data_IF_578747149722
#
_entry.id   IF_578747149722
#
_cell.length_a   1.000
_cell.length_b   1.000
_cell.length_c   1.000
_cell.angle_alpha   90.00
_cell.angle_beta   90.00
_cell.angle_gamma   90.00
#
_symmetry.space_group_name_H-M   'P 1'
#
loop_
_entity.id
_entity.type
_entity.pdbx_description
1 polymer ?
#
# COMPACT_ATOMS: atom_id res chain seq x y z
N UNK A 1 9.67 16.29 -4.40
CA UNK A 1 10.22 15.72 -5.09
C UNK A 1 11.90 15.83 -5.27
N UNK A 2 12.21 16.82 -4.86
CA UNK A 2 13.68 16.75 -5.24
C UNK A 2 14.92 15.48 -4.59
N UNK A 3 14.11 14.80 -3.78
CA UNK A 3 15.11 14.08 -3.10
C UNK A 3 15.10 12.34 -3.71
N UNK A 4 13.76 12.02 -4.42
CA UNK A 4 13.39 11.15 -5.02
C UNK A 4 13.72 11.20 -6.32
N UNK A 5 13.68 12.21 -6.66
CA UNK A 5 14.45 12.61 -8.22
C UNK A 5 16.22 12.60 -8.52
N UNK A 6 16.70 12.96 -7.10
CA UNK A 6 18.43 12.99 -6.91
C UNK A 6 18.81 11.35 -6.68
N UNK A 7 17.73 10.72 -5.62
CA UNK A 7 18.38 9.43 -5.53
C UNK A 7 17.80 8.32 -6.76
N UNK A 8 17.37 8.74 -7.72
CA UNK A 8 16.98 8.25 -9.31
C UNK A 8 18.09 8.36 -10.16
N UNK A 9 17.91 9.55 -10.02
CA UNK A 9 19.67 9.90 -11.23
C UNK A 9 20.68 9.50 -10.99
N UNK A 10 21.26 9.84 -9.54
CA UNK A 10 22.47 9.36 -8.82
C UNK A 10 22.14 7.49 -9.13
N UNK A 11 21.30 6.80 -8.60
CA UNK A 11 21.13 5.49 -9.09
C UNK A 11 21.65 4.93 -10.56
N UNK A 12 20.81 5.69 -11.68
CA UNK A 12 21.49 5.22 -13.24
C UNK A 12 22.43 5.73 -13.30
N UNK A 13 22.99 7.20 -12.87
CA UNK A 13 24.46 7.22 -12.95
C UNK A 13 25.27 6.02 -12.68
N UNK A 14 25.38 6.10 -11.57
CA UNK A 14 26.14 4.83 -10.71
C UNK A 14 25.97 3.60 -11.79
N UNK A 15 24.82 2.99 -12.11
CA UNK A 15 24.56 1.81 -12.88
C UNK A 15 24.93 1.78 -14.16
N UNK A 16 24.96 2.70 -14.93
CA UNK A 16 25.73 3.15 -16.33
C UNK A 16 27.33 2.99 -16.28
N UNK A 17 28.09 3.79 -14.87
CA UNK A 17 29.33 3.47 -14.68
C UNK A 17 29.62 2.00 -14.57
N UNK A 18 29.05 1.67 -13.26
CA UNK A 18 29.31 -0.09 -13.20
C UNK A 18 29.05 -0.91 -14.56
N UNK A 19 27.95 -0.65 -15.07
CA UNK A 19 27.91 -1.50 -16.70
C UNK A 19 29.08 -0.82 -17.37
N UNK A 20 29.77 0.43 -17.36
CA UNK A 20 30.69 0.54 -18.46
C UNK A 20 32.06 -0.16 -18.04
N UNK A 21 32.42 0.34 -16.88
CA UNK A 21 33.70 -0.26 -16.37
C UNK A 21 33.43 -1.66 -15.89
N UNK A 22 33.19 -1.79 -14.87
CA UNK A 22 33.06 -3.68 -13.79
C UNK A 22 32.11 -4.29 -14.56
N UNK A 23 31.52 -4.18 -15.32
CA UNK A 23 30.60 -5.14 -15.98
C UNK A 23 31.83 -5.93 -17.09
N UNK A 24 32.46 -5.13 -17.90
CA UNK A 24 33.45 -5.04 -19.08
C UNK A 24 34.57 -6.21 -18.26
N UNK A 25 35.22 -5.46 -17.34
CA UNK A 25 36.22 -5.71 -16.59
C UNK A 25 35.73 -7.65 -15.79
N UNK A 26 35.23 -7.46 -15.40
CA UNK A 26 34.56 -8.81 -14.65
C UNK A 26 34.76 -9.85 -16.00
N UNK A 27 33.54 -9.03 -16.65
CA UNK A 27 33.38 -10.49 -17.59
C UNK A 27 35.20 -11.17 -18.27
N UNK A 28 35.35 -10.25 -18.52
CA UNK A 28 37.35 -10.26 -19.22
C UNK A 28 37.85 -11.38 -18.48
N UNK A 29 37.56 -11.18 -17.01
CA UNK A 29 38.25 -12.05 -16.30
C UNK A 29 37.61 -13.34 -15.56
N UNK A 30 36.17 -13.49 -15.83
CA UNK A 30 34.94 -14.28 -14.83
C UNK A 30 34.89 -15.32 -16.21
N UNK A 31 34.52 -14.60 -17.90
CA UNK A 31 34.43 -15.67 -18.92
C UNK A 31 36.13 -15.64 -19.78
N UNK A 32 36.83 -16.51 -19.43
CA UNK A 32 37.90 -17.38 -20.05
C UNK A 32 37.13 -17.96 -20.81
N UNK A 33 37.43 -18.87 -22.12
CA UNK A 33 37.30 -19.87 -22.87
C UNK A 33 37.36 -20.94 -22.17
N UNK A 34 37.79 -21.49 -21.47
CA UNK A 34 38.43 -22.41 -20.77
C UNK A 34 37.06 -22.91 -19.88
N UNK A 35 36.04 -21.72 -19.29
CA UNK A 35 35.32 -22.24 -18.49
C UNK A 35 33.91 -22.78 -18.85
N UNK A 36 33.86 -22.92 -19.55
CA UNK A 36 32.77 -23.78 -19.77
C UNK A 36 32.07 -24.94 -19.16
N UNK A 37 32.94 -25.74 -18.46
CA UNK A 37 32.58 -26.88 -17.25
C UNK A 37 32.53 -26.10 -15.82
N UNK A 38 32.09 -24.36 -15.64
CA UNK A 38 32.06 -23.91 -14.30
C UNK A 38 30.69 -23.27 -14.74
N UNK A 39 30.23 -23.24 -16.12
CA UNK A 39 28.47 -22.68 -16.26
C UNK A 39 27.38 -23.26 -15.40
N UNK A 40 27.44 -24.58 -15.20
CA UNK A 40 26.83 -25.14 -14.59
C UNK A 40 27.22 -25.37 -12.67
N UNK A 41 28.28 -25.13 -12.23
CA UNK A 41 28.55 -24.61 -11.41
C UNK A 41 28.24 -23.30 -10.93
N UNK A 42 28.24 -21.68 -11.76
CA UNK A 42 27.73 -20.47 -11.64
C UNK A 42 26.37 -20.83 -11.45
N UNK A 43 25.30 -21.53 -12.29
CA UNK A 43 24.39 -21.87 -12.48
C UNK A 43 23.60 -21.95 -10.78
N UNK A 44 24.55 -23.12 -10.51
CA UNK A 44 23.75 -23.87 -9.22
C UNK A 44 24.03 -22.73 -7.96
N UNK A 45 25.13 -21.66 -7.90
CA UNK A 45 25.89 -20.86 -6.68
C UNK A 45 24.62 -19.54 -7.07
N UNK A 46 24.46 -19.28 -8.35
CA UNK A 46 23.12 -18.81 -8.74
C UNK A 46 21.77 -18.49 -8.16
N UNK A 47 21.65 -19.77 -8.11
CA UNK A 47 20.54 -20.75 -7.07
C UNK A 47 20.46 -20.81 -5.99
N UNK A 48 21.61 -21.14 -5.25
CA UNK A 48 21.88 -21.13 -3.86
C UNK A 48 21.71 -19.93 -3.15
N UNK A 49 22.03 -18.84 -4.00
CA UNK A 49 21.97 -17.60 -3.45
C UNK A 49 20.61 -16.91 -3.55
N UNK A 50 19.96 -17.16 -4.77
CA UNK A 50 18.47 -16.86 -4.35
C UNK A 50 17.84 -17.70 -3.50
N UNK A 51 18.14 -19.04 -3.62
CA UNK A 51 17.85 -19.91 -2.01
C UNK A 51 17.46 -20.01 -1.30
N UNK A 52 19.17 -18.74 -0.83
CA UNK A 52 19.45 -18.45 0.49
C UNK A 52 19.17 -17.21 0.58
N UNK A 53 18.53 -16.25 0.16
CA UNK A 53 18.05 -14.70 0.09
C UNK A 53 16.81 -15.19 0.36
N UNK A 54 16.07 -15.98 -0.17
CA UNK A 54 14.53 -16.12 -0.51
C UNK A 54 14.22 -17.13 1.43
N UNK A 55 15.42 -18.17 1.46
CA UNK A 55 15.58 -18.30 3.01
C UNK A 55 15.80 -17.29 3.76
N UNK A 56 16.24 -16.81 3.93
CA UNK A 56 17.17 -15.58 4.48
C UNK A 56 15.55 -14.69 5.08
N UNK A 57 14.98 -14.14 3.81
CA UNK A 57 13.67 -13.53 3.94
C UNK A 57 12.74 -14.18 4.96
N UNK A 58 12.18 -15.02 4.26
CA UNK A 58 11.19 -16.47 4.76
C UNK A 58 11.68 -16.75 6.51
N UNK A 59 12.92 -16.38 6.89
CA UNK A 59 13.52 -16.36 8.31
C UNK A 59 13.28 -15.34 8.91
N UNK A 60 13.18 -13.83 8.28
CA UNK A 60 13.26 -12.92 8.83
C UNK A 60 11.95 -12.49 8.83
N UNK A 61 10.98 -12.98 8.45
CA UNK A 61 9.66 -12.53 8.09
C UNK A 61 8.95 -13.20 9.62
N UNK A 62 9.50 -14.52 9.64
CA UNK A 62 8.91 -15.70 10.26
C UNK A 62 8.11 -16.42 9.68
N UNK A 63 8.24 -18.00 10.23
CA UNK A 63 6.75 -18.57 9.59
C UNK A 63 5.75 -18.24 10.46
N UNK A 64 5.16 -17.70 11.26
CA UNK A 64 4.30 -17.10 11.51
C UNK A 64 3.74 -15.75 11.07
N UNK A 65 4.72 -14.66 10.81
CA UNK A 65 4.36 -14.11 9.55
C UNK A 65 3.75 -14.48 8.26
N UNK A 66 3.99 -15.56 7.53
CA UNK A 66 3.87 -16.11 6.67
C UNK A 66 2.51 -16.82 6.31
N UNK A 67 2.34 -17.63 7.68
CA UNK A 67 1.53 -18.25 8.02
C UNK A 67 0.11 -17.35 8.38
N UNK A 68 0.13 -16.47 8.67
CA UNK A 68 -0.78 -15.10 9.40
C UNK A 68 -0.67 -14.24 7.94
N UNK A 69 0.30 -14.84 7.11
CA UNK A 69 -0.61 -13.60 5.80
C UNK A 69 -1.08 -14.71 4.91
N UNK A 70 -0.77 -16.13 5.01
CA UNK A 70 -1.71 -16.84 4.44
C UNK A 70 -3.12 -17.01 4.63
N UNK A 71 -3.08 -16.92 5.96
CA UNK A 71 -4.27 -17.31 6.89
C UNK A 71 -5.32 -16.02 6.58
N UNK A 72 -5.03 -14.54 6.33
CA UNK A 72 -5.51 -13.75 6.38
C UNK A 72 -5.53 -13.06 4.88
N UNK A 73 -4.48 -13.13 3.90
CA UNK A 73 -4.19 -12.37 2.29
C UNK A 73 -4.92 -13.87 1.71
N UNK A 74 -4.70 -14.88 1.67
CA UNK A 74 -5.48 -15.86 1.05
C UNK A 74 -7.19 -15.97 1.28
N UNK A 75 -7.64 -16.17 2.28
CA UNK A 75 -9.28 -16.00 2.48
C UNK A 75 -9.75 -14.27 2.02
N UNK A 76 -8.97 -13.57 2.27
CA UNK A 76 -9.65 -11.95 1.97
C UNK A 76 -9.47 -11.81 -0.12
N UNK A 77 -8.40 -12.39 -0.37
CA UNK A 77 -7.98 -12.64 -1.78
C UNK A 77 -8.89 -13.32 -2.43
N UNK A 78 -9.30 -14.65 -2.13
CA UNK A 78 -10.77 -15.11 -2.30
C UNK A 78 -12.18 -14.87 -2.25
N UNK A 79 -12.24 -14.19 -1.22
CA UNK A 79 -13.67 -13.35 -1.31
C UNK A 79 -13.62 -12.15 -2.00
N UNK A 80 -12.48 -11.56 -2.08
CA UNK A 80 -12.70 -10.73 -3.10
C UNK A 80 -12.52 -11.28 -4.27
N UNK A 81 -12.19 -11.98 -5.00
CA UNK A 81 -12.32 -12.23 -6.56
C UNK A 81 -13.48 -13.30 -6.50
N UNK A 82 -14.26 -14.22 -5.20
CA UNK A 82 -15.42 -14.31 -5.12
C UNK A 82 -16.58 -13.53 -5.48
N UNK A 83 -16.47 -12.47 -4.64
CA UNK A 83 -17.46 -11.08 -4.53
C UNK A 83 -17.23 -10.04 -5.96
N UNK A 84 -16.39 -10.59 -6.69
CA UNK A 84 -15.95 -9.25 -8.00
C UNK A 84 -17.24 -9.47 -8.71
N UNK A 85 -17.72 -8.43 -8.93
CA UNK A 85 -18.78 -8.17 -10.07
C UNK A 85 -18.02 -8.64 -11.75
N UNK A 86 -18.99 -9.16 -11.83
CA UNK A 86 -19.44 -10.34 -12.98
C UNK A 86 -18.24 -9.76 -14.25
N UNK A 87 -18.09 -8.25 -14.62
CA UNK A 87 -17.44 -7.72 -15.30
C UNK A 87 -16.08 -8.00 -15.32
N UNK A 88 -15.45 -7.84 -13.91
CA UNK A 88 -14.10 -7.93 -13.64
C UNK A 88 -13.79 -9.03 -13.90
N UNK A 89 -14.57 -10.30 -13.61
CA UNK A 89 -14.37 -11.69 -13.10
C UNK A 89 -13.97 -12.13 -14.76
N UNK A 90 -14.91 -11.22 -15.25
CA UNK A 90 -14.64 -11.71 -17.08
C UNK A 90 -13.58 -11.13 -17.97
N UNK A 91 -13.18 -10.12 -17.41
CA UNK A 91 -11.77 -9.05 -18.09
C UNK A 91 -10.48 -9.86 -17.47
N UNK A 92 -10.69 -10.49 -16.42
CA UNK A 92 -9.72 -11.13 -15.52
C UNK A 92 -9.59 -12.36 -16.01
N UNK A 93 -10.67 -13.00 -16.36
CA UNK A 93 -10.85 -14.69 -17.12
C UNK A 93 -10.08 -14.65 -19.11
N UNK A 94 -10.90 -13.56 -19.59
CA UNK A 94 -9.83 -13.23 -20.68
C UNK A 94 -8.81 -12.97 -21.02
N UNK A 95 -7.93 -11.52 -19.41
CA UNK A 95 -6.53 -11.31 -19.84
C UNK A 95 -5.73 -12.59 -19.36
N UNK A 96 -6.37 -13.93 -18.41
CA UNK A 96 -5.48 -14.91 -18.14
C UNK A 96 -5.20 -15.89 -19.28
N UNK A 97 -6.84 -15.88 -20.07
CA UNK A 97 -6.90 -16.91 -21.13
C UNK A 97 -5.67 -16.45 -22.40
N UNK A 98 -5.60 -14.96 -22.14
CA UNK A 98 -4.84 -14.56 -23.31
C UNK A 98 -3.40 -14.54 -22.95
N UNK A 99 -2.76 -14.30 -21.75
CA UNK A 99 -1.50 -14.79 -21.17
C UNK A 99 -1.21 -16.02 -21.33
N UNK A 100 -2.25 -16.93 -20.71
CA UNK A 100 -1.67 -18.72 -21.00
C UNK A 100 -1.98 -18.60 -22.80
N UNK A 101 -2.54 -17.77 -23.98
CA UNK A 101 -2.62 -18.75 -24.89
C UNK A 101 -0.51 -18.01 -25.20
N UNK A 102 -0.63 -16.58 -25.05
CA UNK A 102 0.46 -16.36 -24.95
C UNK A 102 1.83 -17.19 -25.01
N UNK A 103 1.73 -17.51 -23.49
CA UNK A 103 3.03 -18.32 -22.78
C UNK A 103 2.94 -20.07 -23.82
N UNK A 104 1.54 -20.31 -24.28
CA UNK A 104 1.62 -21.37 -24.86
C UNK A 104 2.44 -21.06 -26.24
N UNK A 105 2.04 -20.08 -27.22
CA UNK A 105 2.56 -19.90 -28.35
C UNK A 105 4.06 -19.52 -28.88
N UNK A 106 4.48 -18.75 -27.30
CA UNK A 106 5.91 -18.46 -27.16
C UNK A 106 6.60 -19.84 -26.90
N UNK A 107 6.15 -20.95 -25.79
CA UNK A 107 6.79 -22.35 -25.61
C UNK A 107 6.64 -23.11 -27.15
N UNK A 108 5.75 -22.71 -28.05
CA UNK A 108 5.31 -23.81 -29.86
C UNK A 108 6.39 -22.76 -30.52
N UNK A 109 6.78 -21.62 -30.67
CA UNK A 109 7.05 -21.24 -32.14
C UNK A 109 9.02 -20.35 -31.51
N UNK A 110 9.07 -21.02 -30.52
CA UNK A 110 10.31 -20.02 -29.85
C UNK A 110 10.05 -18.46 -29.76
N UNK A 111 10.01 -17.71 -29.10
CA UNK A 111 10.24 -16.19 -28.59
C UNK A 111 10.52 -15.35 -29.77
N UNK A 112 11.79 -15.39 -30.69
CA UNK A 112 12.54 -14.79 -31.51
C UNK A 112 11.56 -15.06 -32.70
N UNK A 113 11.09 -16.30 -33.12
CA UNK A 113 10.13 -16.49 -34.15
C UNK A 113 8.78 -16.08 -34.04
N UNK A 114 8.03 -15.70 -32.93
CA UNK A 114 7.04 -15.11 -32.28
C UNK A 114 6.93 -13.54 -32.60
N UNK A 115 7.84 -12.90 -32.08
CA UNK A 115 8.68 -11.65 -32.09
C UNK A 115 8.82 -11.26 -33.56
N UNK A 116 9.82 -11.70 -34.18
CA UNK A 116 9.52 -11.52 -35.34
C UNK A 116 8.48 -11.96 -36.46
N UNK A 117 7.32 -12.30 -36.35
CA UNK A 117 6.27 -12.68 -37.50
C UNK A 117 5.04 -11.55 -36.37
N UNK A 118 4.87 -10.79 -34.83
CA UNK A 118 4.34 -9.93 -34.53
C UNK A 118 4.49 -8.13 -35.41
N UNK A 119 6.18 -8.49 -35.42
CA UNK A 119 6.97 -7.34 -36.04
C UNK A 119 7.27 -7.31 -36.97
N UNK A 120 6.93 -8.23 -38.63
CA UNK A 120 6.32 -8.30 -39.61
C UNK A 120 4.93 -8.27 -39.40
N UNK A 121 4.03 -8.65 -38.64
CA UNK A 121 2.21 -8.14 -39.01
C UNK A 121 2.12 -6.74 -38.86
N UNK A 122 3.27 -6.14 -37.76
CA UNK A 122 2.63 -4.61 -37.46
C UNK A 122 3.22 -4.14 -38.46
N UNK A 123 3.73 -4.31 -39.32
CA UNK A 123 4.46 -3.58 -40.48
C UNK A 123 3.96 -3.40 -41.27
N UNK A 124 3.52 -4.70 -41.82
CA UNK A 124 2.39 -4.81 -42.92
C UNK A 124 1.03 -4.12 -42.98
N UNK A 125 0.83 -3.72 -41.25
CA UNK A 125 -0.47 -3.15 -40.61
C UNK A 125 -0.41 -1.51 -40.38
N UNK A 126 0.69 -1.19 -40.92
CA UNK A 126 0.94 0.49 -39.93
C UNK A 126 -0.30 0.98 -39.80
N UNK A 127 -1.41 1.27 -40.97
CA UNK A 127 -2.81 1.76 -40.30
C UNK A 127 -3.26 1.50 -38.76
N UNK A 128 -3.59 0.24 -38.93
CA UNK A 128 -4.40 -0.54 -37.43
C UNK A 128 -2.92 -0.32 -36.25
N UNK A 129 -1.57 -0.22 -36.20
CA UNK A 129 -0.91 0.10 -35.40
C UNK A 129 -1.07 1.40 -34.97
N UNK A 130 -1.08 2.50 -36.18
CA UNK A 130 -1.39 3.69 -35.36
C UNK A 130 -2.51 4.23 -35.11
N UNK A 131 -3.51 3.22 -35.43
CA UNK A 131 -4.96 3.61 -34.83
C UNK A 131 -4.95 3.17 -33.31
N UNK A 132 -4.26 1.68 -32.89
CA UNK A 132 -4.54 0.79 -31.89
C UNK A 132 -3.26 1.69 -30.92
N UNK A 133 -2.22 2.72 -31.18
CA UNK A 133 -1.99 3.32 -30.95
C UNK A 133 -2.25 4.60 -30.08
N UNK A 134 -2.67 5.23 -31.14
CA UNK A 134 -3.85 6.24 -30.71
C UNK A 134 -4.74 6.19 -29.59
N UNK A 135 -5.25 4.64 -29.66
CA UNK A 135 -6.11 4.27 -28.58
C UNK A 135 -5.62 4.00 -27.39
N UNK A 136 -4.75 3.32 -27.29
CA UNK A 136 -3.89 3.16 -26.37
C UNK A 136 -3.85 4.48 -25.58
N UNK A 137 -3.19 5.40 -26.37
CA UNK A 137 -2.84 6.85 -26.05
C UNK A 137 -3.94 7.38 -24.97
N UNK A 138 -5.45 7.58 -25.88
CA UNK A 138 -6.78 8.04 -25.63
C UNK A 138 -6.81 7.20 -24.41
N UNK A 139 -7.30 6.04 -24.01
CA UNK A 139 -7.32 5.72 -23.06
C UNK A 139 -6.49 5.54 -21.91
N UNK A 140 -5.17 6.08 -21.93
CA UNK A 140 -4.48 6.13 -20.66
C UNK A 140 -5.07 7.50 -20.13
N UNK A 141 -5.19 8.49 -21.70
CA UNK A 141 -5.85 9.97 -20.94
C UNK A 141 -6.83 9.49 -20.09
N UNK A 142 -8.39 8.80 -20.58
CA UNK A 142 -9.34 8.41 -20.07
C UNK A 142 -8.76 7.87 -18.18
N UNK A 143 -8.26 6.84 -18.44
CA UNK A 143 -7.79 6.14 -17.27
C UNK A 143 -7.15 7.56 -16.25
N UNK A 144 -6.23 7.95 -16.84
CA UNK A 144 -5.46 8.97 -15.88
C UNK A 144 -6.61 10.03 -15.24
N UNK A 145 -7.86 10.79 -16.30
CA UNK A 145 -8.84 11.66 -15.81
C UNK A 145 -9.77 10.90 -14.83
N UNK A 146 -9.99 9.41 -14.66
CA UNK A 146 -10.55 8.83 -14.03
C UNK A 146 -10.72 8.57 -12.54
N UNK A 147 -8.80 8.28 -12.70
CA UNK A 147 -8.33 7.73 -11.32
C UNK A 147 -8.52 9.19 -10.16
N UNK A 148 -9.17 8.88 -9.12
CA UNK A 148 -9.15 9.77 -8.16
C UNK A 148 -7.51 10.03 -7.89
N UNK A 149 -7.04 11.56 -7.98
CA UNK A 149 -5.92 11.86 -7.76
C UNK A 149 -6.05 12.30 -6.21
N UNK A 150 -5.97 11.34 -4.93
CA UNK A 150 -5.37 11.48 -3.48
C UNK A 150 -4.42 11.80 -3.61
N UNK A 151 -4.31 12.60 -2.73
CA UNK A 151 -2.23 13.38 -2.11
C UNK A 151 -1.82 12.14 -1.26
N UNK A 152 -0.55 12.79 -0.94
CA UNK A 152 -0.11 11.46 -0.52
C UNK A 152 -0.82 10.55 0.63
N UNK A 153 -1.07 9.21 0.81
CA UNK A 153 -1.64 8.39 1.71
C UNK A 153 -0.99 9.06 3.01
N UNK A 154 -1.52 9.50 3.71
CA UNK A 154 -1.25 9.60 5.21
C UNK A 154 -0.95 8.37 5.71
N UNK A 155 0.14 7.98 6.58
CA UNK A 155 0.85 6.89 6.97
C UNK A 155 -0.26 7.13 8.12
N UNK A 156 -0.85 5.82 8.56
CA UNK A 156 -1.76 5.79 10.03
C UNK A 156 -0.75 5.88 11.32
N UNK A 157 -0.84 7.19 11.45
CA UNK A 157 -0.17 6.96 12.76
C UNK A 157 -1.09 6.48 14.49
N UNK A 158 -0.61 5.56 15.22
CA UNK A 158 -0.87 4.95 16.08
C UNK A 158 -1.84 6.06 17.31
N UNK A 159 -2.56 7.04 16.71
CA UNK A 159 -3.05 8.52 17.78
C UNK A 159 -4.06 8.79 17.14
N UNK A 160 -5.35 8.94 18.54
CA UNK A 160 -6.37 9.10 17.84
C UNK A 160 -6.49 10.92 18.60
N UNK A 161 -6.55 12.12 17.69
CA UNK A 161 -7.09 13.27 18.42
C UNK A 161 -8.57 13.78 18.01
N UNK A 162 -9.15 14.05 19.39
CA UNK A 162 -10.09 14.32 19.12
C UNK A 162 -10.51 16.18 19.68
N UNK A 163 -11.29 17.08 19.05
CA UNK A 163 -11.52 18.23 19.38
C UNK A 163 -13.04 18.15 19.70
N UNK A 164 -13.37 18.79 21.05
CA UNK A 164 -14.20 19.30 21.55
C UNK A 164 -14.87 20.60 21.88
N UNK A 165 -15.63 20.99 20.88
CA UNK A 165 -15.55 22.52 20.94
C UNK A 165 -17.21 22.91 21.49
N UNK A 166 -17.32 23.44 22.66
CA UNK A 166 -18.32 23.83 23.25
C UNK A 166 -18.75 25.15 23.12
N UNK A 167 -20.26 25.27 23.45
CA UNK A 167 -20.76 26.80 23.22
C UNK A 167 -20.70 27.41 24.67
N UNK A 168 -20.55 28.74 24.07
CA UNK A 168 -20.33 29.55 25.19
C UNK A 168 -21.25 29.45 26.58
N UNK A 169 -22.04 28.96 26.42
CA UNK A 169 -22.93 29.02 27.94
C UNK A 169 -22.59 28.31 28.91
N UNK A 170 -21.66 26.96 28.70
CA UNK A 170 -20.64 26.45 29.46
C UNK A 170 -19.88 26.84 30.93
N UNK A 171 -19.95 26.90 31.87
CA UNK A 171 -19.22 27.07 32.74
C UNK A 171 -17.42 26.15 32.62
N UNK A 172 -16.28 26.94 33.68
CA UNK A 172 -15.61 26.34 33.23
C UNK A 172 -15.05 24.81 33.73
N UNK A 173 -16.52 25.27 35.14
CA UNK A 173 -16.96 23.74 35.73
C UNK A 173 -17.55 22.64 34.97
N UNK A 174 -18.14 22.55 34.32
CA UNK A 174 -19.42 21.62 33.70
C UNK A 174 -18.26 21.88 32.46
N UNK A 175 -17.23 22.08 32.07
CA UNK A 175 -16.33 21.98 31.01
C UNK A 175 -15.59 20.74 31.49
N UNK A 176 -14.92 21.05 32.86
CA UNK A 176 -14.00 20.29 33.73
C UNK A 176 -14.57 18.90 33.99
N UNK A 177 -16.18 18.84 34.56
CA UNK A 177 -16.68 17.69 34.61
C UNK A 177 -17.10 16.87 33.39
N UNK A 178 -17.52 17.38 32.49
CA UNK A 178 -17.40 16.60 31.07
C UNK A 178 -16.05 16.14 30.53
N UNK A 179 -14.83 16.69 30.55
CA UNK A 179 -13.95 15.82 30.23
C UNK A 179 -13.38 15.07 31.61
N UNK A 180 -13.46 15.00 32.41
CA UNK A 180 -13.40 14.25 33.66
C UNK A 180 -14.22 12.76 33.19
N UNK A 181 -15.71 13.11 32.99
CA UNK A 181 -16.26 11.90 32.74
C UNK A 181 -16.28 11.10 31.18
N UNK A 182 -15.92 11.51 30.62
CA UNK A 182 -15.39 11.56 29.14
C UNK A 182 -13.82 10.59 29.51
N UNK A 183 -12.79 11.25 30.09
CA UNK A 183 -11.77 10.29 30.37
C UNK A 183 -11.89 9.37 31.38
N UNK A 184 -12.86 9.25 32.51
CA UNK A 184 -12.99 7.88 32.83
C UNK A 184 -13.95 6.92 32.33
N UNK A 185 -14.86 7.59 30.87
CA UNK A 185 -14.98 6.39 30.51
C UNK A 185 -14.20 5.60 29.40
N UNK A 186 -13.24 6.32 28.44
CA UNK A 186 -12.21 5.79 27.81
C UNK A 186 -11.39 5.11 28.63
N UNK A 187 -11.09 5.26 29.92
CA UNK A 187 -9.85 4.63 30.54
C UNK A 187 -10.23 3.57 30.97
N UNK A 188 -11.76 3.26 31.26
CA UNK A 188 -12.53 2.22 31.76
C UNK A 188 -12.63 1.22 30.62
N UNK A 189 -12.66 1.48 29.25
CA UNK A 189 -12.49 0.60 28.26
C UNK A 189 -10.84 0.80 27.24
N UNK A 190 -9.99 1.23 28.20
CA UNK A 190 -8.43 1.07 27.53
C UNK A 190 -8.14 0.02 26.68
N UNK A 191 -8.54 -1.12 27.49
CA UNK A 191 -8.04 -2.29 26.76
C UNK A 191 -8.88 -3.07 25.65
N UNK A 192 -9.93 -2.70 25.45
CA UNK A 192 -11.66 -2.70 24.37
C UNK A 192 -10.34 -1.63 23.49
N UNK A 193 -10.08 -0.57 22.97
CA UNK A 193 -9.58 0.28 22.07
C UNK A 193 -8.02 0.53 21.96
N UNK A 194 -7.59 -0.49 22.86
CA UNK A 194 -5.95 -0.44 22.34
C UNK A 194 -5.65 0.90 22.89
N UNK A 195 -5.55 1.15 23.94
CA UNK A 195 -5.21 2.75 24.47
C UNK A 195 -4.38 2.48 25.32
N UNK A 196 -3.35 3.41 24.85
CA UNK A 196 -1.85 3.35 25.95
C UNK A 196 -1.93 4.45 26.45
N UNK A 197 -1.87 5.37 26.27
CA UNK A 197 -1.87 6.81 26.86
C UNK A 197 -3.18 7.80 26.77
N UNK A 198 -3.65 8.52 27.55
CA UNK A 198 -4.58 9.24 27.27
C UNK A 198 -4.17 10.97 27.78
N UNK A 199 -3.96 11.77 27.03
CA UNK A 199 -3.84 13.40 27.16
C UNK A 199 -4.90 14.30 26.85
N UNK A 200 -5.65 14.74 27.82
CA UNK A 200 -6.57 16.01 27.69
C UNK A 200 -6.19 17.28 28.45
N UNK A 201 -6.27 18.25 27.18
CA UNK A 201 -5.91 19.78 27.36
C UNK A 201 -7.68 20.67 27.33
N UNK A 202 -7.77 20.99 28.38
CA UNK A 202 -9.15 21.56 28.82
C UNK A 202 -8.73 23.23 28.01
N UNK A 203 -9.45 23.93 27.77
CA UNK A 203 -9.75 25.31 27.52
C UNK A 203 -11.31 26.15 28.19
N UNK A 204 -11.28 27.38 27.93
CA UNK A 204 -12.56 28.17 28.56
C UNK A 204 -13.54 27.89 27.68
N UNK A 205 -13.57 26.89 26.43
CA UNK A 205 -14.53 26.65 25.28
C UNK A 205 -14.46 25.48 24.61
N UNK A 206 -13.61 24.21 25.15
CA UNK A 206 -13.74 22.99 24.60
C UNK A 206 -12.65 22.43 25.19
N UNK A 207 -11.68 21.74 24.38
CA UNK A 207 -10.49 20.79 24.43
C UNK A 207 -10.25 19.96 23.40
N UNK A 208 -8.83 19.62 23.88
CA UNK A 208 -8.51 17.96 22.45
C UNK A 208 -7.79 17.18 23.69
N UNK A 209 -8.74 16.38 23.48
CA UNK A 209 -8.39 14.80 23.88
C UNK A 209 -7.39 14.11 22.67
N UNK A 210 -6.27 13.55 23.35
CA UNK A 210 -5.04 12.61 22.39
C UNK A 210 -5.09 11.28 23.22
N UNK A 211 -5.22 10.42 22.42
CA UNK A 211 -5.66 9.08 22.96
C UNK A 211 -3.80 8.71 21.78
N UNK A 212 -2.96 7.54 22.91
CA UNK A 212 -1.85 7.32 21.88
C UNK A 212 -2.33 5.84 21.87
N UNK A 213 -2.74 5.06 20.58
CA UNK A 213 -3.19 3.78 20.88
C UNK A 213 -1.74 2.89 20.94
N UNK A 214 -1.48 1.55 21.61
CA UNK A 214 -0.67 0.70 21.32
C UNK A 214 0.04 0.32 19.98
N UNK A 215 1.04 0.04 20.60
CA UNK A 215 2.18 -0.18 18.94
C UNK A 215 1.40 -1.06 17.94
N UNK A 216 1.61 -0.98 16.67
CA UNK A 216 0.63 -1.74 15.74
C UNK A 216 1.35 -3.62 15.23
N UNK A 217 2.21 -3.78 16.44
CA UNK A 217 2.73 -5.18 15.82
C UNK A 217 1.93 -5.75 17.06
N UNK A 218 1.48 -5.20 18.34
CA UNK A 218 0.71 -5.81 19.81
C UNK A 218 -0.68 -5.46 19.98
N UNK A 219 -1.06 -3.92 18.51
CA UNK A 219 -2.48 -3.66 19.05
C UNK A 219 -3.33 -4.59 18.22
N UNK A 220 -5.11 -4.58 18.45
CA UNK A 220 -5.60 -5.48 17.40
C UNK A 220 -6.33 -4.97 16.55
N UNK A 221 -6.94 -3.67 16.96
CA UNK A 221 -7.63 -2.70 16.23
C UNK A 221 -6.92 -1.94 15.24
N UNK A 222 -7.28 -1.45 14.32
CA UNK A 222 -6.55 -0.70 13.36
C UNK A 222 -6.91 1.02 13.79
N UNK A 223 -6.16 1.53 13.99
CA UNK A 223 -6.40 3.04 13.76
C UNK A 223 -7.79 3.92 13.57
N UNK A 224 -8.09 3.37 12.45
CA UNK A 224 -9.45 4.22 12.01
C UNK A 224 -10.87 3.02 13.02
N UNK A 225 -10.55 1.67 13.74
CA UNK A 225 -11.69 1.41 14.19
C UNK A 225 -11.49 1.69 15.52
N UNK A 226 -10.22 1.84 16.11
CA UNK A 226 -10.40 2.84 17.34
C UNK A 226 -10.91 4.48 17.58
N UNK A 227 -10.81 4.59 16.57
CA UNK A 227 -11.42 6.25 16.54
C UNK A 227 -12.84 6.01 16.24
N UNK A 228 -13.35 5.13 15.48
CA UNK A 228 -14.86 4.88 15.15
C UNK A 228 -15.41 4.42 16.81
N UNK A 229 -14.60 3.30 17.94
CA UNK A 229 -14.97 3.37 19.02
C UNK A 229 -15.02 4.36 20.11
N UNK A 230 -13.81 4.83 19.91
CA UNK A 230 -14.16 6.54 20.78
C UNK A 230 -15.20 7.34 19.77
N UNK A 231 -15.76 7.34 19.15
CA UNK A 231 -16.62 8.26 18.41
C UNK A 231 -17.69 7.87 19.00
N UNK A 232 -18.01 6.36 19.12
CA UNK A 232 -19.57 6.08 19.81
C UNK A 232 -19.83 5.96 20.99
N UNK A 233 -18.92 6.17 21.86
CA UNK A 233 -18.88 6.09 23.35
C UNK A 233 -18.59 7.62 23.54
N UNK A 234 -18.68 8.87 23.26
CA UNK A 234 -18.61 10.18 23.09
C UNK A 234 -20.36 10.76 23.95
N UNK A 235 -20.95 11.58 24.30
CA UNK A 235 -22.04 11.63 24.98
C UNK A 235 -22.72 12.52 24.23
N UNK A 236 -23.82 12.13 24.08
CA UNK A 236 -24.64 13.66 23.08
C UNK A 236 -25.06 14.51 24.30
N UNK A 237 -24.53 15.63 23.85
CA UNK A 237 -25.19 17.07 24.81
C UNK A 237 -25.26 18.03 23.61
N UNK A 238 -26.25 18.77 24.40
CA UNK A 238 -26.64 19.66 23.11
C UNK A 238 -25.78 21.41 23.58
N UNK A 239 -25.09 21.77 22.10
CA UNK A 239 -23.96 22.25 22.33
C UNK A 239 -22.71 22.05 22.95
N UNK A 240 -22.49 20.97 22.52
CA UNK A 240 -21.69 20.45 22.81
C UNK A 240 -21.06 19.47 21.19
N UNK A 241 -19.65 19.73 20.67
CA UNK A 241 -19.19 20.01 19.13
C UNK A 241 -17.89 18.51 19.01
N UNK A 242 -18.57 17.40 18.42
CA UNK A 242 -17.33 16.74 18.74
C UNK A 242 -16.44 16.68 17.25
N UNK A 243 -15.21 17.32 17.11
CA UNK A 243 -14.71 17.26 15.92
C UNK A 243 -13.11 16.48 16.18
N UNK A 244 -13.86 14.98 15.16
CA UNK A 244 -12.07 14.36 15.16
C UNK A 244 -11.56 14.83 14.66
N UNK A 245 -10.07 15.56 15.45
CA UNK A 245 -9.39 16.37 14.52
C UNK A 245 -8.94 15.47 13.16
N UNK A 246 -8.20 16.25 12.29
CA UNK A 246 -7.56 15.04 10.99
C UNK A 246 -6.44 14.50 11.50
N UNK A 247 -6.68 13.53 12.53
CA UNK A 247 -5.67 12.13 12.67
C UNK A 247 -5.45 11.89 10.99
N UNK A 248 -3.92 11.59 11.00
CA UNK A 248 -3.51 10.87 10.34
C UNK A 248 -3.46 9.48 9.65
N UNK A 249 -4.85 9.41 9.70
CA UNK A 249 -5.16 7.76 9.33
C UNK A 249 -7.04 7.84 8.66
N UNK A 250 -7.55 8.98 8.46
CA UNK A 250 -8.47 8.83 8.10
C UNK A 250 -8.81 9.12 6.37
N UNK A 251 -9.29 8.15 5.87
CA UNK A 251 -9.34 7.98 4.29
C UNK A 251 -11.19 7.32 4.18
N UNK A 252 -11.63 8.21 3.38
CA UNK A 252 -13.43 7.94 3.35
C UNK A 252 -14.44 8.76 3.38
N UNK A 253 -15.48 8.61 3.01
CA UNK A 253 -17.06 9.29 2.93
C UNK A 253 -17.22 9.96 4.46
N UNK A 254 -16.63 9.42 5.48
CA UNK A 254 -16.83 9.56 6.87
C UNK A 254 -16.27 10.42 7.59
N UNK A 255 -15.39 11.94 6.44
CA UNK A 255 -14.78 13.05 7.17
C UNK A 255 -16.33 13.62 7.32
N UNK A 256 -16.67 14.20 8.24
CA UNK A 256 -18.05 15.01 9.02
C UNK A 256 -18.48 16.16 8.17
N UNK A 257 -19.40 15.63 6.98
CA UNK A 257 -20.12 16.26 5.90
C UNK A 257 -20.64 17.35 6.91
N UNK A 258 -20.74 18.46 7.20
CA UNK A 258 -21.04 19.77 7.70
C UNK A 258 -22.99 20.02 7.43
N UNK A 259 -23.45 19.94 8.06
CA UNK A 259 -24.49 20.00 7.38
C UNK A 259 -25.13 21.46 8.81
#
# INVERSE_FOLDING_TARGET
>A
MGDAGLTICIAVAVSTIVSLAVIPLASSRLFRDGLQRYDGLLKIVVAALITFAIGWKMNSVGWDGMTAWGRTTGPRALEKTAGMEPSTAAVLGVGTLVVAALIWQFRRKGMRSSYVGLLGWTLDHRNVTVVAGVGLMGFGIWLYTNIEQRGTPWQSERRVDLTVDMERSFSLEEVDALFKEIEQDLLSHAAEIDMEALSTRIRRRGGTIRARLVEADQGNLSTMQASAAIRRRMPERVGVTYKMGRSRGWAGPELGVEV
#
